data_IF_935365306652
#
_entry.id   IF_935365306652
#
_cell.length_a   1.000
_cell.length_b   1.000
_cell.length_c   1.000
_cell.angle_alpha   90.00
_cell.angle_beta   90.00
_cell.angle_gamma   90.00
#
_symmetry.space_group_name_H-M   'P 1'
#
loop_
_entity.id
_entity.type
_entity.pdbx_description
1 polymer ?
#
# COMPACT_ATOMS: atom_id res chain seq x y z
N UNK A 1 25.79 -16.71 -34.36
CA UNK A 1 24.59 -16.33 -33.02
C UNK A 1 24.81 -16.46 -31.30
N UNK A 2 25.63 -15.30 -31.80
CA UNK A 2 25.88 -14.85 -29.83
C UNK A 2 24.96 -14.96 -28.91
N UNK A 3 25.26 -15.65 -28.01
CA UNK A 3 24.24 -15.30 -26.61
C UNK A 3 25.37 -14.89 -25.77
N UNK A 4 24.54 -13.23 -25.54
CA UNK A 4 24.81 -12.36 -24.50
C UNK A 4 24.46 -12.69 -23.04
N UNK A 5 25.81 -13.05 -22.58
CA UNK A 5 25.23 -13.81 -21.06
C UNK A 5 25.68 -12.56 -19.97
N UNK A 6 24.32 -11.55 -19.52
CA UNK A 6 24.19 -10.69 -18.75
C UNK A 6 24.40 -10.90 -17.06
N UNK A 7 26.04 -10.80 -16.84
CA UNK A 7 25.90 -11.09 -15.35
C UNK A 7 26.07 -10.05 -14.25
N UNK A 8 24.46 -10.41 -14.19
CA UNK A 8 24.09 -9.05 -13.21
C UNK A 8 24.81 -9.11 -11.43
N UNK A 9 25.57 -8.87 -11.50
CA UNK A 9 26.19 -8.71 -10.04
C UNK A 9 25.71 -7.51 -9.15
N UNK A 10 24.72 -8.36 -8.15
CA UNK A 10 24.34 -7.18 -7.62
C UNK A 10 25.21 -6.86 -6.48
N UNK A 11 25.92 -5.80 -6.32
CA UNK A 11 26.17 -4.73 -5.24
C UNK A 11 24.89 -4.42 -4.37
N UNK A 12 24.42 -4.90 -3.75
CA UNK A 12 23.21 -4.01 -2.58
C UNK A 12 24.11 -2.83 -1.79
N UNK A 13 24.06 -1.29 -2.86
CA UNK A 13 24.11 -0.85 -1.93
C UNK A 13 22.99 0.26 -1.54
N UNK A 14 22.86 0.37 0.01
CA UNK A 14 21.90 0.58 0.88
C UNK A 14 21.66 2.38 0.17
N UNK A 15 21.26 3.02 -0.44
CA UNK A 15 20.95 3.95 -0.42
C UNK A 15 19.30 4.42 -0.02
N UNK A 16 19.51 5.30 1.15
CA UNK A 16 18.45 5.78 2.19
C UNK A 16 17.87 6.60 0.76
N UNK A 17 16.70 5.90 0.62
CA UNK A 17 15.68 7.47 -0.54
C UNK A 17 14.34 8.09 0.59
N UNK A 18 15.45 9.02 1.32
CA UNK A 18 14.37 9.42 2.26
C UNK A 18 13.71 11.01 1.16
N UNK A 19 14.60 11.28 -0.02
CA UNK A 19 14.56 12.61 -0.36
C UNK A 19 13.30 12.47 -1.83
N UNK A 20 12.44 11.50 -1.66
CA UNK A 20 11.27 11.37 -2.73
C UNK A 20 9.91 11.75 -1.88
N UNK A 21 9.66 12.14 -1.15
CA UNK A 21 8.72 11.83 0.28
C UNK A 21 8.76 13.57 0.51
N UNK A 22 8.00 14.56 -0.62
CA UNK A 22 7.71 15.99 -0.23
C UNK A 22 6.25 15.65 -0.23
N UNK A 23 5.55 15.10 0.70
CA UNK A 23 4.23 15.32 0.63
C UNK A 23 3.75 16.81 0.36
N UNK A 24 2.89 16.85 -0.53
CA UNK A 24 1.74 18.07 -0.64
C UNK A 24 0.87 17.86 0.39
N UNK A 25 1.55 19.07 1.34
CA UNK A 25 0.65 19.16 2.60
C UNK A 25 -1.14 19.66 2.00
N UNK A 26 -1.99 18.90 3.15
CA UNK A 26 -3.39 18.68 2.41
C UNK A 26 -3.51 20.10 3.01
N UNK A 27 -4.61 21.02 1.99
CA UNK A 27 -4.27 22.56 2.22
C UNK A 27 -5.91 22.55 3.01
N UNK A 28 -6.46 21.84 4.28
CA UNK A 28 -7.43 22.43 4.51
C UNK A 28 -7.86 24.24 5.10
N UNK A 29 -7.82 24.90 4.26
CA UNK A 29 -7.91 26.24 4.37
C UNK A 29 -9.41 26.10 5.38
N UNK A 30 -9.73 26.65 6.41
CA UNK A 30 -10.20 27.80 6.66
C UNK A 30 -10.52 28.24 8.11
N UNK A 31 -10.75 29.52 8.14
CA UNK A 31 -10.17 30.69 8.73
C UNK A 31 -11.38 30.49 9.72
N UNK A 32 -10.52 31.43 11.54
CA UNK A 32 -11.81 31.30 12.21
C UNK A 32 -11.72 30.43 13.62
N UNK A 33 -11.44 31.12 14.54
CA UNK A 33 -11.38 30.32 15.68
C UNK A 33 -12.58 29.84 16.38
N UNK A 34 -12.79 29.03 17.47
CA UNK A 34 -13.12 28.41 18.29
C UNK A 34 -13.36 27.07 18.78
N UNK A 35 -12.70 26.86 19.96
CA UNK A 35 -12.22 24.99 20.32
C UNK A 35 -11.97 24.14 19.46
N UNK A 36 -10.76 23.51 19.18
CA UNK A 36 -10.36 22.58 19.30
C UNK A 36 -10.78 21.23 19.53
N UNK A 37 -11.12 20.64 18.33
CA UNK A 37 -11.62 18.66 19.28
C UNK A 37 -10.68 17.83 18.20
N UNK A 38 -9.47 17.31 18.83
CA UNK A 38 -8.21 16.56 18.24
C UNK A 38 -8.63 15.81 16.98
N UNK A 39 -7.60 15.43 16.15
CA UNK A 39 -8.42 14.67 15.04
C UNK A 39 -8.41 13.29 15.72
N UNK A 40 -9.63 12.41 15.04
CA UNK A 40 -9.99 10.99 15.53
C UNK A 40 -9.33 9.99 13.97
N UNK A 41 -8.26 10.23 13.87
CA UNK A 41 -7.88 9.35 12.28
C UNK A 41 -6.82 7.99 12.51
N UNK A 42 -6.22 8.12 13.89
CA UNK A 42 -5.02 6.83 14.47
C UNK A 42 -5.82 6.36 14.57
N UNK A 43 -6.95 6.09 15.18
CA UNK A 43 -7.77 4.72 15.62
C UNK A 43 -8.32 4.18 14.69
N UNK A 44 -9.11 4.61 13.24
CA UNK A 44 -8.99 3.39 12.44
C UNK A 44 -8.16 2.72 11.68
N UNK A 45 -7.04 3.57 11.38
CA UNK A 45 -6.15 3.03 10.99
C UNK A 45 -5.44 1.99 11.58
N UNK A 46 -4.97 2.44 13.10
CA UNK A 46 -4.66 1.28 14.20
C UNK A 46 -5.62 0.09 13.76
N UNK A 47 -6.44 0.31 14.49
CA UNK A 47 -7.92 -1.04 14.03
C UNK A 47 -7.34 -2.14 13.05
N UNK A 48 -7.43 -1.40 11.97
CA UNK A 48 -7.26 -1.91 10.53
C UNK A 48 -6.00 -2.87 10.81
N UNK A 49 -4.99 -2.37 11.16
CA UNK A 49 -3.65 -2.73 10.98
C UNK A 49 -4.35 -3.78 11.92
N UNK A 50 -4.27 -3.66 13.27
CA UNK A 50 -3.98 -5.00 14.36
C UNK A 50 -5.56 -6.14 13.66
N UNK A 51 -6.29 -5.35 13.21
CA UNK A 51 -7.23 -6.49 12.16
C UNK A 51 -6.85 -7.22 11.14
N UNK A 52 -5.81 -6.85 10.49
CA UNK A 52 -4.84 -7.24 9.56
C UNK A 52 -4.06 -8.39 10.17
N UNK A 53 -3.06 -7.75 10.85
CA UNK A 53 -2.23 -8.89 11.66
C UNK A 53 -2.69 -9.92 12.22
N UNK A 54 -4.00 -9.76 13.11
CA UNK A 54 -4.46 -10.56 13.90
C UNK A 54 -5.31 -12.11 12.82
N UNK A 55 -5.74 -11.35 11.47
CA UNK A 55 -6.12 -12.22 11.03
C UNK A 55 -4.92 -13.18 9.84
N UNK A 56 -3.81 -12.35 9.47
CA UNK A 56 -2.93 -12.88 9.23
C UNK A 56 -2.12 -14.36 10.19
N UNK A 57 -2.61 -14.57 11.62
CA UNK A 57 -2.30 -15.94 12.53
C UNK A 57 -3.07 -16.71 12.45
N UNK A 58 -4.24 -16.41 12.25
CA UNK A 58 -5.40 -17.29 12.43
C UNK A 58 -5.91 -17.86 11.08
N UNK A 59 -5.59 -17.35 9.90
CA UNK A 59 -6.77 -17.87 8.69
C UNK A 59 -5.78 -18.09 7.20
N UNK A 60 -5.22 -19.48 7.27
CA UNK A 60 -4.11 -19.99 6.46
C UNK A 60 -4.89 -19.60 4.58
N UNK A 61 -6.25 -19.25 4.83
CA UNK A 61 -6.96 -18.49 3.20
C UNK A 61 -7.02 -17.41 3.14
N UNK A 62 -6.25 -16.43 3.44
CA UNK A 62 -5.59 -14.91 3.09
C UNK A 62 -6.76 -14.30 3.35
N UNK A 63 -6.19 -12.65 3.43
CA UNK A 63 -6.48 -11.91 4.17
C UNK A 63 -7.42 -11.10 3.45
N UNK A 64 -7.26 -11.43 2.15
CA UNK A 64 -8.36 -10.54 1.19
C UNK A 64 -9.70 -11.82 0.80
N UNK A 65 -9.94 -13.20 1.38
CA UNK A 65 -10.69 -13.82 1.65
C UNK A 65 -11.69 -13.05 2.51
N UNK A 66 -11.33 -13.04 3.88
CA UNK A 66 -12.11 -12.64 5.34
C UNK A 66 -12.37 -11.33 5.28
N UNK A 67 -11.81 -10.38 4.32
CA UNK A 67 -12.34 -9.08 4.46
C UNK A 67 -13.17 -8.83 3.28
N UNK A 68 -12.89 -9.68 2.26
CA UNK A 68 -13.74 -9.05 0.78
C UNK A 68 -15.72 -9.18 1.01
N UNK A 69 -16.27 -9.32 1.88
CA UNK A 69 -17.36 -9.51 2.59
C UNK A 69 -17.70 -8.74 4.09
N UNK A 70 -16.48 -7.92 4.44
CA UNK A 70 -16.85 -7.66 5.96
C UNK A 70 -17.57 -6.28 5.73
N UNK A 71 -19.00 -6.03 6.04
CA UNK A 71 -19.00 -4.63 6.14
C UNK A 71 -18.92 -3.74 7.56
N UNK A 72 -18.17 -3.94 8.38
CA UNK A 72 -17.31 -3.21 9.45
C UNK A 72 -16.39 -2.95 8.46
N UNK A 73 -15.75 -3.66 7.99
CA UNK A 73 -14.04 -3.30 7.65
C UNK A 73 -13.92 -2.57 5.80
N UNK A 74 -15.38 -2.85 5.33
CA UNK A 74 -15.93 -1.47 4.24
C UNK A 74 -15.94 0.08 4.70
N UNK A 75 -17.20 0.18 6.22
CA UNK A 75 -17.03 0.59 6.54
C UNK A 75 -15.45 1.94 6.74
N UNK A 76 -14.99 0.91 7.68
CA UNK A 76 -13.46 1.43 8.29
C UNK A 76 -12.48 1.65 6.94
N UNK A 77 -12.67 1.24 6.38
CA UNK A 77 -12.07 1.89 4.97
C UNK A 77 -12.50 3.20 3.99
N UNK A 78 -13.44 2.83 3.96
CA UNK A 78 -14.01 4.17 3.61
C UNK A 78 -14.35 5.30 4.35
N UNK A 79 -13.51 5.11 5.44
CA UNK A 79 -12.89 6.48 6.57
C UNK A 79 -11.85 7.11 6.48
N UNK A 80 -10.79 6.06 5.42
CA UNK A 80 -9.73 6.15 5.55
C UNK A 80 -9.15 7.55 4.20
N UNK A 81 -8.14 8.21 4.24
CA UNK A 81 -7.36 9.16 3.01
C UNK A 81 -6.19 7.99 2.69
N UNK A 82 -5.96 8.68 1.21
CA UNK A 82 -4.75 8.06 0.94
C UNK A 82 -3.61 7.91 1.39
N UNK A 83 -3.06 8.89 2.65
CA UNK A 83 -1.84 8.99 3.08
C UNK A 83 -2.06 7.75 4.42
N UNK A 84 -3.09 7.39 5.20
CA UNK A 84 -3.44 6.38 5.79
C UNK A 84 -3.22 5.41 5.24
N UNK A 85 -3.68 4.79 4.24
CA UNK A 85 -3.75 3.86 3.40
C UNK A 85 -2.46 3.08 2.81
N UNK A 86 -1.78 4.31 2.73
CA UNK A 86 0.37 4.28 2.39
C UNK A 86 0.77 3.91 3.58
N UNK A 87 1.06 4.55 4.19
CA UNK A 87 1.05 4.74 6.16
C UNK A 87 0.69 2.69 6.16
N UNK A 88 -0.22 2.16 6.34
CA UNK A 88 -0.41 0.57 6.79
C UNK A 88 0.21 -0.26 5.59
N UNK A 89 0.27 0.31 4.07
CA UNK A 89 1.05 -0.67 3.57
C UNK A 89 2.23 -0.60 3.67
N UNK A 90 2.91 0.48 3.87
CA UNK A 90 4.36 0.72 4.27
C UNK A 90 5.02 -0.20 5.65
N UNK A 91 3.78 -0.15 6.62
CA UNK A 91 4.39 -0.85 7.78
C UNK A 91 4.12 -2.40 7.43
N UNK A 92 3.15 -2.58 6.48
CA UNK A 92 2.86 -4.56 6.28
C UNK A 92 4.09 -4.72 5.26
N UNK A 93 4.48 -3.65 4.68
CA UNK A 93 5.48 -4.49 3.38
C UNK A 93 6.80 -5.40 4.26
N UNK A 94 7.18 -3.99 5.31
CA UNK A 94 7.79 -4.99 6.27
C UNK A 94 7.59 -6.00 6.99
N UNK A 95 6.74 -6.25 7.65
CA UNK A 95 6.60 -6.95 8.49
C UNK A 95 6.12 -8.16 8.18
N UNK A 96 4.38 -7.72 7.21
CA UNK A 96 3.30 -9.08 6.79
C UNK A 96 3.40 -8.80 5.12
N UNK A 97 4.51 -8.82 4.25
CA UNK A 97 4.56 -8.65 3.14
C UNK A 97 3.62 -9.16 2.37
N UNK A 98 2.82 -10.52 2.33
CA UNK A 98 1.80 -11.28 1.78
C UNK A 98 0.37 -10.43 2.17
N UNK A 99 0.42 -9.97 3.54
CA UNK A 99 -0.81 -9.11 3.61
C UNK A 99 -0.81 -7.87 2.70
N UNK A 100 0.43 -7.09 3.09
CA UNK A 100 0.34 -5.93 2.22
C UNK A 100 -0.34 -6.17 0.57
N UNK A 101 0.71 -7.02 -0.03
CA UNK A 101 -0.22 -7.44 -1.75
C UNK A 101 -1.82 -8.15 -1.35
N UNK A 102 -1.94 -8.57 -0.31
CA UNK A 102 -3.31 -8.87 -0.53
C UNK A 102 -4.67 -7.89 0.02
N UNK A 103 -3.91 -6.87 0.86
CA UNK A 103 -4.55 -5.55 1.47
C UNK A 103 -4.99 -4.64 0.08
N UNK A 104 -3.51 -4.83 -0.83
CA UNK A 104 -3.32 -3.67 -2.00
C UNK A 104 -4.46 -4.15 -2.69
N UNK A 105 -4.46 -5.61 -3.23
CA UNK A 105 -5.25 -6.07 -4.57
C UNK A 105 -6.82 -6.16 -3.49
N UNK A 106 -7.26 -6.50 -2.40
CA UNK A 106 -8.85 -6.28 -2.40
C UNK A 106 -8.83 -4.79 -2.25
N UNK A 107 -8.30 -3.83 -1.90
CA UNK A 107 -8.81 -2.41 -1.67
C UNK A 107 -8.96 -2.00 -3.25
N UNK A 108 -8.08 -2.21 -4.17
CA UNK A 108 -8.66 -2.33 -6.15
C UNK A 108 -9.01 -2.61 -6.58
N UNK A 109 -9.70 -4.04 -5.87
CA UNK A 109 -10.43 -4.96 -6.76
C UNK A 109 -11.45 -4.97 -6.39
N UNK A 110 -11.93 -5.15 -4.73
CA UNK A 110 -13.26 -5.23 -3.98
C UNK A 110 -13.94 -3.67 -3.43
N UNK A 111 -13.08 -3.44 -3.06
CA UNK A 111 -13.27 -2.05 -2.49
C UNK A 111 -13.26 -0.62 -3.29
N UNK A 112 -12.95 -0.70 -4.46
CA UNK A 112 -12.59 0.10 -5.78
C UNK A 112 -11.43 1.60 -5.50
N UNK A 113 -10.68 1.09 -4.46
CA UNK A 113 -9.77 2.11 -4.09
C UNK A 113 -8.66 2.26 -5.05
N UNK A 114 -9.04 3.68 -5.44
CA UNK A 114 -7.47 4.82 -6.46
C UNK A 114 -6.33 4.63 -5.25
N UNK A 115 -5.28 3.06 -5.52
CA UNK A 115 -4.13 3.89 -4.65
C UNK A 115 -3.21 4.99 -5.26
N UNK A 116 -2.28 5.65 -4.42
CA UNK A 116 -1.48 6.48 -4.22
C UNK A 116 0.14 5.77 -5.16
N UNK A 117 1.03 6.37 -6.14
CA UNK A 117 2.14 6.11 -6.65
C UNK A 117 2.51 5.35 -5.72
N UNK A 118 2.68 5.57 -4.78
CA UNK A 118 4.19 5.04 -3.21
C UNK A 118 3.15 3.97 -2.97
N UNK A 119 2.39 3.38 -2.63
CA UNK A 119 1.25 2.02 -2.87
C UNK A 119 1.96 1.48 -3.98
N UNK A 120 1.64 2.11 -5.16
CA UNK A 120 2.54 1.15 -6.12
C UNK A 120 3.65 0.30 -6.04
N UNK A 121 4.45 1.51 -5.92
CA UNK A 121 6.42 1.45 -5.68
C UNK A 121 6.05 0.07 -4.01
N UNK A 122 5.64 0.52 -3.79
CA UNK A 122 5.30 -0.67 -1.94
C UNK A 122 5.21 -2.13 -2.46
N UNK A 123 4.05 -2.14 -3.11
CA UNK A 123 3.92 -3.67 -3.85
C UNK A 123 4.38 -4.09 -4.37
N UNK A 124 5.12 -2.91 -6.09
CA UNK A 124 6.42 -3.42 -6.78
C UNK A 124 7.77 -3.88 -6.12
N UNK A 125 7.81 -3.53 -4.51
CA UNK A 125 9.22 -3.39 -3.87
C UNK A 125 8.59 -4.80 -3.30
N UNK A 126 8.12 -5.85 -2.51
CA UNK A 126 7.30 -6.68 -2.15
C UNK A 126 7.52 -7.75 -3.04
N UNK A 127 7.24 -7.40 -4.53
CA UNK A 127 7.11 -8.16 -5.54
C UNK A 127 8.42 -8.68 -6.35
N UNK A 128 9.28 -7.95 -6.16
CA UNK A 128 10.87 -8.14 -6.60
C UNK A 128 11.46 -8.53 -5.57
N UNK A 129 11.30 -8.36 -4.29
CA UNK A 129 11.93 -9.33 -3.15
C UNK A 129 11.60 -10.77 -3.20
N UNK A 130 10.20 -10.88 -3.61
CA UNK A 130 9.71 -12.63 -3.91
C UNK A 130 10.30 -12.74 -5.26
N UNK A 131 10.93 -12.19 -6.39
CA UNK A 131 11.43 -12.84 -7.26
C UNK A 131 10.14 -13.23 -7.87
N UNK A 132 9.12 -12.26 -8.06
CA UNK A 132 7.29 -12.46 -8.88
C UNK A 132 7.85 -11.55 -9.86
N UNK A 133 8.95 -11.84 -11.08
CA UNK A 133 9.35 -11.31 -12.19
C UNK A 133 8.04 -10.60 -13.02
N UNK A 134 7.18 -11.95 -13.40
CA UNK A 134 5.62 -11.62 -13.97
C UNK A 134 4.73 -10.75 -13.48
N UNK A 135 4.82 -11.20 -11.90
CA UNK A 135 3.51 -10.21 -11.44
C UNK A 135 4.09 -8.64 -11.54
N UNK A 136 5.56 -8.36 -10.69
CA UNK A 136 5.99 -7.12 -10.64
C UNK A 136 5.98 -5.97 -12.43
N UNK A 137 6.34 -6.97 -13.27
CA UNK A 137 5.98 -6.23 -14.52
C UNK A 137 4.91 -5.89 -15.09
N UNK A 138 3.57 -6.76 -14.72
CA UNK A 138 2.33 -5.95 -15.13
C UNK A 138 2.12 -4.98 -13.68
N UNK A 139 2.30 -5.29 -12.77
CA UNK A 139 1.99 -4.02 -11.82
C UNK A 139 2.56 -3.11 -12.03
N UNK A 140 4.01 -3.04 -12.41
CA UNK A 140 4.54 -1.53 -13.13
C UNK A 140 3.78 -0.97 -14.03
N UNK A 141 3.45 -1.86 -15.35
CA UNK A 141 2.69 -1.38 -16.08
C UNK A 141 1.39 -0.55 -16.33
N UNK A 142 0.51 -1.32 -15.07
CA UNK A 142 -0.48 -1.17 -14.57
C UNK A 142 -0.47 0.63 -13.85
N UNK A 143 0.95 0.61 -13.29
CA UNK A 143 1.37 1.79 -12.52
C UNK A 143 1.18 3.34 -13.66
N UNK A 144 2.33 2.83 -14.76
CA UNK A 144 2.53 3.68 -15.73
C UNK A 144 1.21 4.28 -16.22
N UNK A 145 0.34 2.91 -16.66
CA UNK A 145 -0.72 3.44 -17.32
C UNK A 145 -1.78 4.19 -16.78
N UNK A 146 -1.71 4.44 -15.50
CA UNK A 146 -2.57 5.00 -14.51
C UNK A 146 -2.46 6.49 -14.41
N UNK A 147 -0.74 6.39 -14.51
CA UNK A 147 -0.06 8.00 -15.19
C UNK A 147 -0.33 8.64 -16.29
N UNK A 148 -0.49 8.02 -17.03
CA UNK A 148 -0.70 8.50 -18.84
C UNK A 148 -2.26 8.97 -18.59
N UNK A 149 -2.93 9.30 -17.91
CA UNK A 149 -4.53 9.78 -18.00
C UNK A 149 -5.08 10.69 -17.12
N UNK A 150 -3.81 11.37 -16.86
CA UNK A 150 -3.69 12.48 -15.96
C UNK A 150 -3.33 13.89 -16.61
#
# INVERSE_FOLDING_TARGET
MHRLILKFRRKVKTHSLTSLFSYPFCPFATLAAVDHPELPSNDAASTILTRLINSNYRDKRGVARRFRYDPEFKTLISGLCSPEIDGILEKLRIEYPETALDLFFLLKNDYGVKHSRDSYLFIAHVLAKKERLRALKLHLLQMVQQEEFL
#
